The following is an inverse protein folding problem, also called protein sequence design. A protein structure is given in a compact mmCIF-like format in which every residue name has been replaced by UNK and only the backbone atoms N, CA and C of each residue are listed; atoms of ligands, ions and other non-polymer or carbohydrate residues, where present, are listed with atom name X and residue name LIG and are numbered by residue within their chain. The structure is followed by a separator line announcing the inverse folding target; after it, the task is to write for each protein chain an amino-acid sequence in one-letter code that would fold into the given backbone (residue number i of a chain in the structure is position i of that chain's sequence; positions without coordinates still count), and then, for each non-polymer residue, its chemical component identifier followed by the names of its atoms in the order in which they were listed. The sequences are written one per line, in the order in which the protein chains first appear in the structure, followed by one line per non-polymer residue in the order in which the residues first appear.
data_IF_164055261103
#
_entry.id   IF_164055261103
#
_cell.length_a   1.000
_cell.length_b   1.000
_cell.length_c   1.000
_cell.angle_alpha   90.00
_cell.angle_beta   90.00
_cell.angle_gamma   90.00
#
_symmetry.space_group_name_H-M   'P 1'
#
loop_
_entity.id
_entity.type
_entity.pdbx_description
1 polymer ?
#
# COMPACT_ATOMS: atom_id res chain seq x y z
N UNK A 1 1.71 17.65 63.53
CA UNK A 1 2.83 18.55 64.11
C UNK A 1 3.96 18.46 64.34
N UNK A 2 4.97 18.03 63.98
CA UNK A 2 6.63 18.72 64.12
C UNK A 2 7.04 17.41 64.21
N UNK A 3 8.12 17.48 63.33
CA UNK A 3 9.68 16.72 63.75
C UNK A 3 10.65 17.55 64.62
N UNK A 4 11.36 17.44 64.54
CA UNK A 4 12.98 17.96 64.43
C UNK A 4 14.29 16.43 64.68
N UNK A 5 14.92 17.01 63.39
CA UNK A 5 16.08 18.00 63.38
C UNK A 5 17.49 17.16 63.75
N UNK A 6 18.34 17.84 63.78
CA UNK A 6 19.80 17.86 62.54
C UNK A 6 21.05 18.09 63.14
N UNK A 7 21.99 17.34 62.42
CA UNK A 7 23.09 18.31 61.68
C UNK A 7 24.08 17.19 61.71
N UNK A 8 25.08 17.43 60.65
CA UNK A 8 25.52 18.98 59.79
C UNK A 8 27.36 18.45 59.77
N UNK A 9 28.01 18.41 58.64
CA UNK A 9 28.33 19.39 57.68
C UNK A 9 29.52 18.50 56.32
N UNK A 10 28.63 18.72 55.14
CA UNK A 10 29.14 19.87 54.22
C UNK A 10 30.81 19.65 53.87
N UNK A 11 31.38 19.17 52.41
CA UNK A 11 31.14 20.29 51.44
C UNK A 11 31.70 19.81 50.11
N UNK A 12 31.17 20.36 48.84
CA UNK A 12 32.21 21.22 47.81
C UNK A 12 31.29 20.87 46.50
N UNK A 13 31.03 22.73 46.26
CA UNK A 13 30.22 23.27 45.34
C UNK A 13 31.30 22.76 43.63
N UNK A 14 30.13 23.26 42.65
CA UNK A 14 30.34 22.92 41.54
C UNK A 14 28.89 23.54 40.57
N UNK A 15 29.08 24.59 40.62
CA UNK A 15 28.10 25.12 39.69
C UNK A 15 27.30 25.10 38.04
N UNK A 16 26.36 25.55 37.56
CA UNK A 16 25.77 25.21 36.28
C UNK A 16 25.91 26.89 36.03
N UNK A 17 25.92 27.00 34.87
CA UNK A 17 25.45 28.06 33.93
C UNK A 17 25.21 26.94 32.69
N UNK A 18 24.44 27.54 31.24
CA UNK A 18 23.18 28.60 31.43
C UNK A 18 23.89 29.33 29.86
N UNK A 19 24.05 29.10 28.87
CA UNK A 19 24.03 29.88 27.94
C UNK A 19 22.89 30.60 27.20
N UNK A 20 22.68 31.54 27.67
CA UNK A 20 21.80 32.60 27.00
C UNK A 20 22.02 32.93 25.51
N UNK A 21 20.93 33.39 24.35
CA UNK A 21 20.87 33.43 23.45
C UNK A 21 21.53 35.33 23.06
N UNK A 22 22.01 35.55 22.24
CA UNK A 22 22.76 36.91 21.84
C UNK A 22 22.40 37.04 20.49
N UNK A 23 21.45 37.86 20.19
CA UNK A 23 21.95 38.36 18.52
C UNK A 23 22.61 39.50 18.55
N UNK A 24 23.12 39.32 17.48
CA UNK A 24 23.46 40.64 16.41
C UNK A 24 23.44 41.01 15.34
N UNK A 25 22.65 41.79 15.03
CA UNK A 25 22.56 42.14 13.43
C UNK A 25 23.40 43.54 13.56
N UNK A 26 23.57 43.51 12.01
CA UNK A 26 24.28 44.66 11.12
C UNK A 26 25.44 45.02 10.90
N UNK A 27 25.95 44.64 9.63
CA UNK A 27 26.84 46.04 9.20
C UNK A 27 27.78 45.10 7.90
N UNK A 28 27.70 45.30 6.90
CA UNK A 28 28.18 45.48 5.67
C UNK A 28 29.79 44.97 5.37
N UNK A 29 29.54 44.19 3.84
CA UNK A 29 31.39 44.45 2.93
C UNK A 29 31.78 43.55 2.68
N UNK A 30 31.99 43.24 1.44
CA UNK A 30 32.74 42.25 1.23
C UNK A 30 32.40 40.88 0.22
N UNK A 31 32.10 41.41 -0.92
CA UNK A 31 32.17 39.85 -2.16
C UNK A 31 33.37 38.92 -1.98
N UNK A 32 33.54 38.02 -2.26
CA UNK A 32 34.09 36.99 -2.56
C UNK A 32 33.30 35.72 -3.24
N UNK A 33 32.96 35.59 -4.93
CA UNK A 33 32.57 34.49 -5.34
C UNK A 33 33.17 33.12 -5.71
N UNK A 34 32.35 32.56 -5.06
CA UNK A 34 32.66 31.36 -5.39
C UNK A 34 32.49 30.87 -6.70
N UNK A 35 33.34 29.57 -7.65
CA UNK A 35 32.67 29.69 -9.05
C UNK A 35 31.86 28.57 -9.03
N UNK A 36 30.26 28.43 -9.42
CA UNK A 36 29.41 27.83 -9.88
C UNK A 36 30.12 26.41 -10.31
N UNK A 37 30.08 25.39 -9.73
CA UNK A 37 29.76 24.12 -10.53
C UNK A 37 28.69 23.79 -11.38
N UNK A 38 29.32 23.61 -12.35
CA UNK A 38 27.24 23.41 -13.51
C UNK A 38 27.34 21.98 -12.63
N UNK A 39 26.56 21.92 -11.92
CA UNK A 39 25.24 20.77 -11.37
C UNK A 39 23.94 21.25 -12.37
N UNK A 40 24.00 20.53 -13.51
CA UNK A 40 21.89 20.92 -13.65
C UNK A 40 21.29 20.12 -12.45
N UNK A 41 21.19 21.53 -11.45
CA UNK A 41 20.13 20.78 -10.32
C UNK A 41 18.45 20.86 -11.14
N UNK A 42 18.22 19.64 -11.32
CA UNK A 42 16.75 19.75 -11.48
C UNK A 42 15.65 20.47 -11.16
N UNK A 43 15.29 21.36 -11.44
CA UNK A 43 14.76 22.58 -10.10
C UNK A 43 13.50 21.56 -9.88
N UNK A 44 13.26 21.72 -8.64
CA UNK A 44 11.86 21.56 -8.00
C UNK A 44 11.32 22.58 -8.73
N UNK A 45 9.81 22.50 -8.90
CA UNK A 45 8.98 23.74 -9.87
C UNK A 45 8.98 24.63 -8.45
N UNK A 46 9.20 26.34 -8.24
CA UNK A 46 8.76 27.34 -7.30
C UNK A 46 7.36 27.59 -7.60
N UNK A 47 6.12 27.14 -6.33
CA UNK A 47 5.13 27.61 -6.34
C UNK A 47 4.79 29.38 -7.09
N UNK A 48 4.48 28.31 -8.26
CA UNK A 48 4.08 30.10 -9.53
C UNK A 48 5.20 30.38 -10.38
N UNK A 49 6.13 29.75 -10.63
CA UNK A 49 6.95 30.05 -11.48
C UNK A 49 6.64 29.24 -12.62
N UNK A 50 7.15 29.34 -14.24
CA UNK A 50 6.67 28.44 -15.44
C UNK A 50 6.87 27.00 -14.66
N UNK A 51 5.36 26.23 -15.36
CA UNK A 51 5.57 24.56 -15.15
C UNK A 51 6.29 24.30 -16.34
N UNK A 52 7.45 23.24 -16.30
CA UNK A 52 7.69 22.67 -17.56
C UNK A 52 6.73 21.64 -18.14
N UNK A 53 5.45 21.23 -17.70
CA UNK A 53 4.47 20.25 -17.88
C UNK A 53 5.19 18.78 -17.13
N UNK A 54 4.02 17.72 -17.42
CA UNK A 54 4.14 16.50 -16.88
C UNK A 54 4.59 15.54 -18.09
N UNK A 55 5.23 14.68 -17.64
CA UNK A 55 5.50 13.43 -18.54
C UNK A 55 4.79 12.38 -18.55
N UNK A 56 4.37 12.22 -19.91
CA UNK A 56 3.59 11.25 -20.18
C UNK A 56 4.70 9.84 -20.56
N UNK A 57 4.36 8.58 -19.44
CA UNK A 57 5.54 7.78 -19.28
C UNK A 57 4.79 6.27 -20.04
N UNK A 58 5.29 5.50 -20.88
CA UNK A 58 5.17 4.12 -20.86
C UNK A 58 5.30 3.07 -19.74
N UNK A 59 4.55 2.18 -19.89
CA UNK A 59 4.51 1.26 -17.96
C UNK A 59 6.06 1.51 -17.89
N UNK A 60 6.44 1.24 -16.51
CA UNK A 60 8.13 0.51 -15.94
C UNK A 60 8.20 -0.36 -16.78
N UNK A 61 9.61 -1.08 -16.85
CA UNK A 61 10.01 -2.33 -17.90
C UNK A 61 9.32 -3.38 -16.76
N UNK A 62 9.38 -4.49 -16.97
CA UNK A 62 9.46 -5.43 -16.24
C UNK A 62 10.58 -5.75 -15.32
N UNK A 63 10.82 -4.56 -14.16
CA UNK A 63 11.56 -5.21 -13.25
C UNK A 63 11.03 -5.28 -11.96
N UNK A 64 10.06 -6.42 -11.69
CA UNK A 64 9.31 -7.18 -10.84
C UNK A 64 10.33 -6.90 -9.35
N UNK A 65 8.99 -6.79 -8.73
CA UNK A 65 9.65 -7.21 -7.30
C UNK A 65 10.10 -8.42 -6.77
N UNK A 66 11.07 -8.52 -5.58
CA UNK A 66 11.56 -10.21 -5.95
C UNK A 66 10.70 -11.12 -4.76
N UNK A 67 10.30 -10.13 -3.64
CA UNK A 67 9.57 -10.44 -2.50
C UNK A 67 8.15 -11.17 -2.66
N UNK A 68 7.50 -11.69 -1.88
CA UNK A 68 6.44 -12.28 -1.99
C UNK A 68 5.83 -12.31 -0.07
N UNK A 69 4.32 -11.80 -0.09
CA UNK A 69 3.64 -12.26 1.33
C UNK A 69 3.11 -13.36 1.19
N UNK A 70 2.30 -13.63 2.51
CA UNK A 70 1.65 -14.89 2.99
C UNK A 70 0.96 -14.44 4.03
N UNK A 71 -0.55 -15.15 4.27
CA UNK A 71 -1.31 -15.16 5.37
C UNK A 71 -1.80 -16.51 5.19
N UNK A 72 -1.03 -17.04 6.19
CA UNK A 72 -2.00 -18.51 6.62
C UNK A 72 -2.30 -18.50 7.67
N UNK A 73 -4.14 -18.62 7.23
CA UNK A 73 -5.28 -18.98 8.39
C UNK A 73 -5.06 -19.91 9.06
N UNK A 74 -5.54 -20.04 10.52
CA UNK A 74 -5.53 -21.03 11.20
C UNK A 74 -6.99 -21.86 11.43
N UNK A 75 -7.24 -22.84 11.70
CA UNK A 75 -8.75 -23.33 11.69
C UNK A 75 -9.30 -23.03 13.02
N UNK A 76 -10.41 -22.48 13.24
CA UNK A 76 -10.95 -21.67 14.14
C UNK A 76 -11.89 -22.91 14.84
N UNK A 77 -12.64 -22.71 15.92
CA UNK A 77 -14.00 -23.72 15.83
C UNK A 77 -15.45 -23.29 15.26
N UNK A 78 -15.69 -22.65 14.25
CA UNK A 78 -16.74 -22.26 13.27
C UNK A 78 -16.22 -22.46 11.84
N UNK A 79 -15.23 -22.85 11.13
CA UNK A 79 -14.60 -22.64 9.78
C UNK A 79 -15.03 -23.64 9.00
N UNK A 80 -15.11 -22.97 7.97
CA UNK A 80 -16.59 -23.93 7.06
C UNK A 80 -15.13 -24.66 5.88
N UNK A 81 -14.03 -24.27 6.35
CA UNK A 81 -13.11 -25.46 5.33
C UNK A 81 -13.16 -26.57 6.14
N UNK A 82 -12.90 -27.67 5.05
CA UNK A 82 -13.37 -29.25 5.25
C UNK A 82 -12.31 -29.77 5.95
N UNK A 83 -10.99 -28.98 5.77
CA UNK A 83 -9.73 -29.54 6.40
C UNK A 83 -10.04 -29.65 7.68
N UNK A 84 -10.35 -28.39 8.31
CA UNK A 84 -10.59 -28.07 10.03
C UNK A 84 -11.77 -29.22 10.65
N UNK A 85 -12.27 -29.37 9.51
CA UNK A 85 -13.32 -30.62 10.69
C UNK A 85 -14.28 -30.05 11.80
N UNK A 86 -14.34 -29.09 12.12
CA UNK A 86 -15.05 -28.14 13.03
C UNK A 86 -13.95 -28.12 14.45
N UNK A 87 -12.96 -27.72 14.16
CA UNK A 87 -12.20 -27.61 14.79
C UNK A 87 -11.00 -26.83 15.02
N UNK A 88 -10.67 -25.77 15.56
CA UNK A 88 -9.83 -25.26 16.37
C UNK A 88 -8.63 -25.49 16.60
N UNK A 89 -7.78 -24.89 16.03
CA UNK A 89 -6.05 -25.11 15.94
C UNK A 89 -5.89 -25.41 17.43
N UNK A 90 -5.43 -26.34 18.69
CA UNK A 90 -5.20 -26.36 19.49
C UNK A 90 -3.56 -25.10 20.05
N UNK A 91 -3.35 -24.90 21.00
CA UNK A 91 -2.39 -23.92 21.37
C UNK A 91 -0.56 -24.31 21.00
N UNK A 92 -1.17 -25.88 21.16
CA UNK A 92 0.46 -26.86 20.50
C UNK A 92 0.70 -26.99 19.21
N UNK A 93 0.14 -27.01 18.24
CA UNK A 93 -0.25 -27.19 17.35
C UNK A 93 0.24 -25.62 16.30
N UNK A 94 -0.84 -24.70 17.16
CA UNK A 94 -0.04 -23.07 17.13
C UNK A 94 1.19 -22.61 16.78
N UNK A 95 1.56 -23.05 17.90
CA UNK A 95 3.40 -22.97 18.93
C UNK A 95 4.36 -23.98 17.48
N UNK A 96 3.71 -25.05 17.19
CA UNK A 96 4.20 -25.34 16.18
C UNK A 96 4.43 -25.37 15.03
N UNK A 97 3.24 -24.43 14.20
CA UNK A 97 3.00 -24.25 13.44
C UNK A 97 3.70 -22.88 13.15
N UNK A 98 3.84 -21.73 13.79
CA UNK A 98 5.03 -20.69 14.30
C UNK A 98 6.34 -21.26 14.12
N UNK A 99 6.76 -21.90 14.52
CA UNK A 99 8.30 -22.20 14.68
C UNK A 99 8.30 -23.31 13.14
N UNK A 100 7.35 -24.10 12.60
CA UNK A 100 7.74 -24.43 11.34
C UNK A 100 7.93 -23.23 9.92
N UNK A 101 7.07 -21.91 10.54
CA UNK A 101 6.88 -20.96 9.58
C UNK A 101 8.44 -20.45 9.31
N UNK A 102 8.82 -20.33 11.14
CA UNK A 102 9.96 -19.28 11.16
C UNK A 102 11.20 -19.86 10.53
N UNK A 103 10.88 -21.45 10.58
CA UNK A 103 12.36 -22.50 10.06
C UNK A 103 12.21 -22.62 9.16
N UNK A 104 11.47 -21.95 7.87
CA UNK A 104 11.37 -22.09 6.83
C UNK A 104 12.14 -21.36 5.64
N UNK A 105 13.24 -22.31 5.29
CA UNK A 105 13.75 -21.14 4.42
C UNK A 105 13.39 -20.43 2.87
N UNK A 106 13.95 -19.10 3.10
CA UNK A 106 12.79 -17.89 2.50
C UNK A 106 11.84 -17.23 3.10
N UNK A 107 11.44 -17.84 4.29
CA UNK A 107 10.61 -17.35 5.48
C UNK A 107 11.71 -16.05 5.78
N UNK A 108 11.40 -14.72 5.71
CA UNK A 108 12.10 -13.11 6.14
C UNK A 108 11.48 -13.09 7.57
N UNK A 109 9.78 -13.13 7.94
CA UNK A 109 9.39 -12.32 8.56
C UNK A 109 8.10 -13.06 8.78
N UNK A 110 7.34 -13.10 10.42
CA UNK A 110 6.67 -14.15 10.83
C UNK A 110 6.29 -13.12 11.56
N UNK A 111 4.92 -12.74 11.90
CA UNK A 111 3.71 -12.24 12.68
C UNK A 111 2.36 -12.79 13.11
N UNK A 112 1.94 -12.98 14.14
CA UNK A 112 0.90 -13.39 14.30
C UNK A 112 -0.52 -12.36 14.63
N UNK A 113 -1.17 -12.80 14.25
CA UNK A 113 -2.76 -11.73 13.77
C UNK A 113 -3.44 -12.23 14.54
N UNK A 114 -3.98 -11.75 16.25
CA UNK A 114 -5.05 -12.11 16.58
C UNK A 114 -6.67 -11.79 16.15
N UNK A 115 -7.39 -12.12 16.14
CA UNK A 115 -8.57 -11.72 15.98
C UNK A 115 -9.21 -10.71 16.18
N UNK A 116 -8.76 -9.92 17.49
CA UNK A 116 -8.97 -8.69 17.82
C UNK A 116 -8.21 -7.73 16.48
N UNK A 117 -7.09 -8.24 16.43
CA UNK A 117 -6.15 -7.07 15.54
C UNK A 117 -6.58 -7.42 14.18
N UNK A 118 -7.02 -8.33 14.02
CA UNK A 118 -7.77 -8.89 12.56
C UNK A 118 -8.79 -7.87 12.12
N UNK A 119 -10.22 -8.05 13.28
CA UNK A 119 -10.92 -7.12 13.71
C UNK A 119 -10.65 -5.47 13.48
N UNK A 120 -9.57 -5.30 13.99
CA UNK A 120 -9.46 -3.63 13.81
C UNK A 120 -8.72 -2.94 12.66
N UNK A 121 -8.00 -3.99 12.10
CA UNK A 121 -7.38 -3.76 10.36
C UNK A 121 -8.50 -3.98 9.65
N UNK A 122 -9.60 -4.71 9.64
CA UNK A 122 -10.71 -4.64 8.43
C UNK A 122 -11.74 -3.79 8.61
N UNK A 123 -11.80 -2.92 10.37
CA UNK A 123 -12.76 -1.73 10.67
C UNK A 123 -11.90 -0.93 9.85
N UNK A 124 -10.76 -0.81 9.83
CA UNK A 124 -9.80 0.28 9.26
C UNK A 124 -9.44 0.64 8.00
N UNK A 125 -9.73 -0.70 7.46
CA UNK A 125 -9.48 -0.72 6.13
C UNK A 125 -10.97 -0.39 5.44
N UNK A 126 -11.83 -1.15 6.42
CA UNK A 126 -13.47 -0.68 5.56
C UNK A 126 -14.13 0.83 6.07
N UNK A 127 -13.04 1.23 6.53
CA UNK A 127 -14.10 2.55 7.68
C UNK A 127 -15.03 3.27 6.60
N UNK A 128 -15.51 3.39 5.49
CA UNK A 128 -16.10 3.84 4.34
C UNK A 128 -17.69 2.84 4.23
N UNK A 129 -17.46 1.55 4.25
CA UNK A 129 -18.36 0.45 4.04
C UNK A 129 -19.18 0.32 5.26
N UNK A 130 -20.02 1.09 5.35
CA UNK A 130 -20.78 1.22 6.76
C UNK A 130 -21.42 -0.35 6.71
N UNK A 131 -22.17 -1.27 5.26
CA UNK A 131 -22.88 -2.23 4.89
C UNK A 131 -22.13 -3.61 5.57
N UNK A 132 -20.63 -3.55 4.95
CA UNK A 132 -19.85 -4.29 5.59
C UNK A 132 -19.69 -4.28 6.83
N UNK A 133 -19.22 -2.94 7.26
CA UNK A 133 -19.00 -3.20 8.78
C UNK A 133 -20.10 -3.54 10.11
N UNK A 134 -21.63 -3.90 9.29
CA UNK A 134 -22.67 -3.85 10.03
C UNK A 134 -22.96 -5.20 10.16
N UNK A 135 -22.02 -6.12 8.88
CA UNK A 135 -22.15 -7.81 8.70
C UNK A 135 -21.73 -8.57 9.50
N UNK A 136 -19.76 -7.90 9.32
CA UNK A 136 -18.68 -8.67 9.99
C UNK A 136 -18.94 -8.57 11.30
N UNK A 137 -19.03 -8.81 12.60
CA UNK A 137 -18.06 -9.08 13.52
C UNK A 137 -17.20 -9.41 13.76
N UNK A 138 -16.40 -9.38 15.40
CA UNK A 138 -15.15 -9.38 15.42
C UNK A 138 -14.83 -11.22 15.80
N UNK A 139 -15.43 -12.12 16.13
CA UNK A 139 -15.78 -13.27 16.33
C UNK A 139 -15.73 -14.24 14.18
N UNK A 140 -16.06 -13.71 13.64
CA UNK A 140 -16.05 -14.04 12.48
C UNK A 140 -14.76 -13.64 11.98
N UNK A 141 -13.76 -12.95 12.16
CA UNK A 141 -12.24 -12.50 11.97
C UNK A 141 -11.68 -14.02 12.06
N UNK A 142 -10.87 -14.29 11.11
CA UNK A 142 -9.95 -15.53 11.28
C UNK A 142 -8.90 -14.98 11.89
N UNK A 143 -8.18 -15.56 12.72
CA UNK A 143 -6.63 -15.78 13.32
C UNK A 143 -5.41 -16.22 12.08
N UNK A 144 -4.68 -15.57 11.85
CA UNK A 144 -3.49 -15.54 11.08
C UNK A 144 -1.85 -15.63 11.17
N UNK A 145 -1.40 -16.22 10.55
CA UNK A 145 0.02 -15.76 10.63
C UNK A 145 0.79 -15.26 9.23
N UNK A 146 0.62 -13.73 9.50
CA UNK A 146 0.83 -13.11 8.40
C UNK A 146 2.80 -13.15 8.25
N UNK A 147 3.00 -12.45 6.84
CA UNK A 147 4.86 -12.59 6.79
C UNK A 147 5.22 -12.58 5.33
N UNK A 148 6.39 -12.76 5.19
CA UNK A 148 6.89 -12.50 3.91
C UNK A 148 7.97 -13.76 3.36
N UNK A 149 8.06 -13.88 2.31
CA UNK A 149 9.07 -14.83 1.24
C UNK A 149 10.10 -13.55 0.98
N UNK A 150 11.21 -14.07 0.83
CA UNK A 150 12.60 -13.55 0.24
C UNK A 150 12.10 -13.70 -1.13
N UNK A 151 11.55 -14.67 -2.00
CA UNK A 151 11.72 -14.62 -3.24
C UNK A 151 10.27 -15.47 -3.76
N UNK A 152 9.78 -14.18 -4.71
CA UNK A 152 8.49 -14.75 -5.60
C UNK A 152 8.21 -16.25 -5.69
N UNK A 153 9.41 -17.01 -6.19
CA UNK A 153 9.50 -18.08 -6.98
C UNK A 153 9.76 -19.34 -5.41
N UNK A 154 9.39 -18.87 -4.50
CA UNK A 154 9.51 -20.00 -2.74
C UNK A 154 8.12 -19.76 -2.40
N UNK A 155 7.03 -19.07 -3.39
CA UNK A 155 4.75 -19.18 -3.30
C UNK A 155 4.44 -20.51 -3.54
N UNK A 156 5.45 -21.02 -4.72
CA UNK A 156 4.55 -22.65 -4.68
C UNK A 156 4.88 -23.83 -3.75
N UNK A 157 6.64 -24.00 -3.73
CA UNK A 157 7.01 -24.87 -2.62
C UNK A 157 6.29 -24.31 -1.19
N UNK A 158 6.26 -22.96 -0.63
CA UNK A 158 5.41 -22.58 0.28
C UNK A 158 4.17 -22.87 0.80
N UNK A 159 3.38 -22.56 -0.69
CA UNK A 159 2.03 -23.16 -0.35
C UNK A 159 1.59 -24.40 -0.44
N UNK A 160 2.65 -25.30 -1.00
CA UNK A 160 2.83 -26.34 -1.18
C UNK A 160 2.91 -27.15 0.39
N UNK A 161 3.75 -26.83 1.51
CA UNK A 161 3.68 -27.47 2.71
C UNK A 161 2.90 -26.99 3.71
N UNK A 162 2.43 -25.36 3.12
CA UNK A 162 1.52 -24.92 4.28
C UNK A 162 0.38 -25.79 4.15
N UNK A 163 -0.64 -25.95 2.46
CA UNK A 163 -1.67 -26.51 2.65
C UNK A 163 -1.84 -28.28 3.29
N UNK A 164 -0.66 -28.83 3.27
CA UNK A 164 -0.39 -30.21 4.25
C UNK A 164 -0.70 -30.09 5.39
N UNK A 165 -0.15 -29.15 6.16
CA UNK A 165 0.21 -28.69 7.47
C UNK A 165 -1.16 -28.65 8.58
N UNK A 166 -1.08 -29.62 9.24
CA UNK A 166 -2.24 -29.93 10.13
C UNK A 166 -2.89 -28.05 11.30
N UNK A 167 -3.87 -28.24 11.08
CA UNK A 167 -4.11 -26.65 12.25
C UNK A 167 -4.00 -25.32 10.53
N UNK A 168 -3.84 -25.41 9.63
CA UNK A 168 -3.98 -24.71 8.43
C UNK A 168 -5.44 -24.76 7.90
N UNK A 169 -6.02 -23.33 7.97
CA UNK A 169 -7.79 -23.40 6.99
C UNK A 169 -7.46 -23.22 5.80
N UNK A 170 -6.49 -21.83 5.86
CA UNK A 170 -6.57 -21.40 4.63
C UNK A 170 -4.77 -20.92 3.93
N UNK A 171 -4.40 -20.85 2.67
CA UNK A 171 -2.91 -19.90 3.18
C UNK A 171 -3.26 -19.36 1.30
N UNK A 172 -2.88 -18.15 1.57
CA UNK A 172 -3.14 -16.80 0.76
C UNK A 172 -1.06 -16.50 0.42
N UNK A 173 -1.17 -16.13 -0.76
CA UNK A 173 0.36 -16.13 -1.03
C UNK A 173 0.52 -14.40 -2.38
N UNK A 174 1.13 -13.86 -2.14
CA UNK A 174 1.01 -12.93 -2.95
C UNK A 174 2.70 -12.59 -3.52
N UNK A 175 2.46 -12.10 -4.90
CA UNK A 175 4.01 -11.42 -4.88
C UNK A 175 4.00 -9.92 -4.74
N UNK A 176 4.79 -9.07 -4.16
CA UNK A 176 4.72 -8.20 -4.17
C UNK A 176 4.18 -6.81 -5.04
N UNK A 177 3.56 -5.72 -4.64
CA UNK A 177 2.70 -5.17 -5.05
C UNK A 177 3.91 -4.45 -6.49
N UNK A 178 3.54 -4.51 -7.85
CA UNK A 178 4.43 -3.81 -8.77
C UNK A 178 4.23 -2.64 -8.80
N UNK A 179 3.52 -1.71 -8.26
CA UNK A 179 3.28 -0.35 -8.17
C UNK A 179 3.64 0.33 -7.06
N UNK A 180 3.67 -0.74 -6.57
CA UNK A 180 3.96 0.29 -4.92
C UNK A 180 5.45 1.73 -5.27
N UNK A 181 6.00 2.17 -4.46
CA UNK A 181 7.09 3.52 -4.89
C UNK A 181 6.73 4.11 -6.68
N UNK A 182 6.16 3.26 -7.56
CA UNK A 182 5.92 3.70 -8.61
C UNK A 182 4.85 5.18 -8.94
N UNK A 183 3.81 4.62 -8.65
CA UNK A 183 2.52 5.70 -8.91
C UNK A 183 2.02 5.50 -6.94
N UNK A 184 1.19 6.98 -6.93
CA UNK A 184 0.13 6.92 -5.95
C UNK A 184 -1.58 7.20 -6.24
N UNK A 185 -1.52 7.07 -7.46
CA UNK A 185 -2.89 7.07 -7.51
C UNK A 185 -3.26 5.97 -8.96
N UNK A 186 -4.35 5.56 -9.01
CA UNK A 186 -4.59 4.15 -9.88
C UNK A 186 -5.91 5.23 -10.21
N UNK A 187 -6.14 4.83 -11.89
CA UNK A 187 -7.39 5.07 -12.24
C UNK A 187 -8.05 4.69 -13.37
N UNK A 188 -8.15 3.15 -13.29
CA UNK A 188 -8.65 1.94 -14.09
C UNK A 188 -10.35 3.33 -15.10
N UNK A 189 -9.96 2.58 -16.38
CA UNK A 189 -10.58 2.94 -17.11
C UNK A 189 -11.84 1.72 -17.07
N UNK A 190 -13.01 2.35 -17.74
CA UNK A 190 -14.27 1.44 -17.73
C UNK A 190 -13.99 0.44 -18.78
N UNK A 191 -14.06 -0.83 -18.24
CA UNK A 191 -13.68 -2.65 -18.99
C UNK A 191 -14.94 -3.09 -19.64
N UNK A 192 -14.68 -4.11 -19.97
CA UNK A 192 -15.86 -4.92 -20.41
C UNK A 192 -16.78 -5.17 -19.39
N UNK A 193 -18.48 -5.62 -20.13
CA UNK A 193 -19.43 -5.65 -19.80
C UNK A 193 -18.92 -6.92 -18.96
N UNK A 194 -19.62 -7.39 -17.65
CA UNK A 194 -19.63 -8.44 -16.95
C UNK A 194 -18.39 -8.60 -16.13
N UNK A 195 -17.55 -7.66 -16.28
CA UNK A 195 -16.29 -8.20 -15.57
C UNK A 195 -15.99 -6.40 -14.09
N UNK A 196 -15.95 -6.93 -12.93
CA UNK A 196 -16.00 -6.05 -11.96
C UNK A 196 -15.47 -4.33 -12.30
N UNK A 197 -14.90 -4.10 -13.57
CA UNK A 197 -14.59 -3.30 -14.10
C UNK A 197 -15.46 -2.53 -15.45
N UNK A 198 -16.58 -3.27 -14.92
CA UNK A 198 -17.35 -2.74 -15.82
C UNK A 198 -18.16 -1.67 -15.37
N UNK A 199 -18.35 -0.18 -16.24
CA UNK A 199 -19.16 0.91 -16.08
C UNK A 199 -20.61 0.70 -16.32
N UNK A 200 -21.43 1.22 -15.81
CA UNK A 200 -22.91 1.04 -15.85
C UNK A 200 -23.46 1.40 -17.13
N UNK A 201 -24.26 0.57 -18.16
CA UNK A 201 -24.70 1.40 -18.98
C UNK A 201 -23.91 1.20 -20.50
N UNK A 202 -22.54 1.01 -20.17
CA UNK A 202 -21.62 1.65 -21.13
C UNK A 202 -20.92 0.08 -21.59
N UNK A 203 -19.53 0.18 -22.86
CA UNK A 203 -18.54 -0.56 -22.88
C UNK A 203 -17.04 0.03 -22.35
N UNK A 204 -16.65 -0.28 -22.71
CA UNK A 204 -15.07 -0.39 -22.38
C UNK A 204 -14.98 1.41 -23.05
N UNK A 205 -13.95 2.07 -22.18
CA UNK A 205 -13.49 3.38 -22.96
C UNK A 205 -13.58 3.01 -24.39
N UNK A 206 -13.59 4.40 -25.02
CA UNK A 206 -13.35 5.02 -26.36
C UNK A 206 -11.63 5.10 -26.24
N UNK A 207 -11.16 5.36 -27.63
CA UNK A 207 -9.28 5.76 -27.77
C UNK A 207 -9.96 7.60 -27.28
N UNK A 208 -10.98 7.92 -27.42
CA UNK A 208 -10.90 9.52 -27.49
C UNK A 208 -11.27 9.59 -25.99
N UNK A 209 -11.73 8.96 -24.90
CA UNK A 209 -11.72 9.13 -23.60
C UNK A 209 -10.75 8.55 -23.17
N UNK A 210 -9.89 7.86 -22.95
CA UNK A 210 -8.79 7.53 -22.40
C UNK A 210 -7.49 8.39 -23.23
N UNK A 211 -7.53 9.51 -24.56
CA UNK A 211 -7.05 10.52 -24.35
C UNK A 211 -7.38 11.60 -23.71
N UNK A 212 -8.51 11.45 -23.24
CA UNK A 212 -9.01 12.87 -22.82
C UNK A 212 -8.66 12.68 -21.16
N UNK A 213 -8.66 11.54 -20.41
CA UNK A 213 -8.14 11.30 -19.26
C UNK A 213 -6.90 11.27 -19.19
N UNK A 214 -5.85 10.58 -20.21
CA UNK A 214 -4.74 10.78 -19.83
C UNK A 214 -4.77 12.56 -20.10
N UNK A 215 -4.72 13.44 -21.29
CA UNK A 215 -4.50 14.87 -21.27
C UNK A 215 -4.74 15.84 -19.79
N UNK A 216 -6.20 14.91 -19.44
CA UNK A 216 -6.25 15.79 -18.17
C UNK A 216 -5.57 15.91 -16.78
N UNK A 217 -5.18 14.22 -16.86
CA UNK A 217 -3.87 13.98 -15.50
C UNK A 217 -2.78 14.47 -15.89
N UNK A 218 -2.27 15.09 -17.18
CA UNK A 218 -0.67 15.26 -17.60
C UNK A 218 -1.21 17.17 -17.06
N UNK A 219 -2.11 17.50 -17.20
CA UNK A 219 -2.36 18.73 -16.59
C UNK A 219 -2.58 19.59 -15.62
N UNK A 220 -2.84 18.37 -14.72
CA UNK A 220 -2.19 18.81 -13.45
C UNK A 220 -1.29 18.94 -12.65
N UNK A 221 -1.17 20.23 -11.98
CA UNK A 221 0.64 20.41 -11.37
C UNK A 221 0.93 19.66 -10.00
N UNK A 222 0.26 18.56 -9.65
CA UNK A 222 0.34 17.70 -8.66
C UNK A 222 0.73 15.96 -9.52
N UNK A 223 0.52 16.28 -10.43
CA UNK A 223 1.23 15.08 -11.21
C UNK A 223 2.45 15.52 -11.47
N UNK A 224 3.43 14.56 -11.13
CA UNK A 224 4.72 14.03 -11.97
C UNK A 224 4.74 13.47 -13.06
N UNK A 225 4.64 12.35 -12.96
CA UNK A 225 3.91 11.35 -14.28
C UNK A 225 2.97 10.62 -14.57
N UNK A 226 2.69 10.66 -15.48
CA UNK A 226 1.29 9.71 -15.71
C UNK A 226 1.82 8.48 -16.70
N UNK A 227 1.81 7.14 -16.00
CA UNK A 227 1.62 6.02 -17.15
C UNK A 227 0.39 5.67 -17.55
N UNK A 228 0.67 5.43 -18.71
CA UNK A 228 -0.52 4.74 -19.21
C UNK A 228 -0.11 3.13 -19.43
N UNK A 229 -1.09 2.23 -18.69
CA UNK A 229 -1.25 0.61 -18.45
C UNK A 229 -1.96 -0.26 -19.48
N UNK A 230 -1.40 -0.63 -20.33
CA UNK A 230 -2.52 -1.23 -21.48
C UNK A 230 -2.69 -2.79 -20.69
N UNK A 231 -3.93 -3.57 -21.47
CA UNK A 231 -4.45 -4.66 -20.47
C UNK A 231 -3.17 -5.71 -21.09
N UNK A 232 -2.15 -5.84 -21.72
CA UNK A 232 -1.20 -6.80 -21.76
C UNK A 232 -0.10 -6.83 -20.53
N UNK A 233 0.16 -5.53 -20.32
CA UNK A 233 0.88 -4.90 -19.13
C UNK A 233 0.42 -5.31 -17.42
N UNK A 234 -1.01 -5.04 -17.90
CA UNK A 234 -2.08 -5.36 -16.25
C UNK A 234 -2.26 -7.00 -16.24
N UNK A 235 -1.82 -7.76 -17.55
CA UNK A 235 -2.04 -9.12 -17.32
C UNK A 235 -0.86 -9.89 -16.59
N UNK A 236 0.25 -8.80 -16.89
CA UNK A 236 1.83 -9.43 -16.03
C UNK A 236 1.58 -9.28 -14.96
N UNK A 237 1.54 -7.89 -14.44
CA UNK A 237 1.65 -7.90 -13.49
C UNK A 237 0.41 -8.88 -12.72
N UNK A 238 -0.59 -8.65 -12.86
CA UNK A 238 -1.76 -9.69 -12.19
C UNK A 238 -0.97 -11.34 -12.45
N UNK A 239 -0.79 -11.97 -13.23
CA UNK A 239 -0.19 -12.96 -13.05
C UNK A 239 1.41 -13.43 -12.15
N UNK A 240 1.88 -12.18 -12.28
CA UNK A 240 3.10 -11.70 -11.04
C UNK A 240 2.26 -11.43 -10.06
N UNK A 241 1.72 -11.14 -9.56
CA UNK A 241 1.29 -10.68 -8.20
C UNK A 241 0.24 -12.35 -7.65
N UNK A 242 -0.53 -12.78 -8.53
CA UNK A 242 -1.25 -14.25 -8.23
C UNK A 242 -0.34 -15.55 -8.00
N UNK A 243 0.97 -15.48 -8.73
CA UNK A 243 1.45 -16.66 -8.88
C UNK A 243 0.83 -17.62 -10.00
N UNK A 244 -0.06 -16.86 -10.85
CA UNK A 244 -0.85 -17.98 -11.74
C UNK A 244 -0.96 -17.42 -13.12
N UNK A 245 -0.81 -18.46 -14.08
CA UNK A 245 -1.46 -17.53 -15.61
C UNK A 245 -2.42 -18.10 -15.46
N UNK A 246 -2.88 -16.69 -16.22
CA UNK A 246 -4.40 -16.09 -15.96
C UNK A 246 -4.86 -15.50 -18.16
N UNK A 247 -5.31 -15.87 -19.02
CA UNK A 247 -5.79 -15.99 -19.91
C UNK A 247 -6.85 -14.82 -20.27
N UNK A 248 -7.58 -14.85 -18.93
CA UNK A 248 -8.92 -14.40 -18.84
C UNK A 248 -8.59 -13.14 -17.20
N UNK A 249 -7.71 -11.95 -17.99
CA UNK A 249 -7.40 -11.11 -16.94
C UNK A 249 -8.84 -10.11 -16.88
N UNK A 250 -9.69 -9.45 -15.99
CA UNK A 250 -10.94 -8.98 -15.98
C UNK A 250 -10.28 -7.17 -16.21
N UNK A 251 -8.97 -7.24 -15.98
CA UNK A 251 -8.38 -5.87 -15.97
C UNK A 251 -8.48 -5.11 -17.26
N UNK A 252 -8.54 -3.46 -16.89
CA UNK A 252 -9.11 -2.75 -18.23
C UNK A 252 -7.88 -1.86 -18.67
N UNK A 253 -7.68 -1.62 -19.69
CA UNK A 253 -6.62 -0.48 -19.85
C UNK A 253 -6.64 0.83 -18.19
N UNK A 254 -5.46 1.32 -17.90
CA UNK A 254 -5.80 2.01 -16.73
C UNK A 254 -4.95 3.05 -16.72
N UNK A 255 -4.70 4.12 -15.61
CA UNK A 255 -3.64 5.54 -16.20
C UNK A 255 -3.11 5.28 -14.25
N UNK A 256 -1.99 5.37 -14.12
CA UNK A 256 -1.35 4.82 -12.45
C UNK A 256 -0.14 6.98 -12.63
N UNK A 257 -0.46 7.34 -11.79
CA UNK A 257 0.04 8.90 -11.32
C UNK A 257 0.95 8.76 -10.45
N UNK A 258 2.27 9.55 -10.62
CA UNK A 258 2.79 9.34 -9.56
C UNK A 258 3.30 11.06 -9.36
N UNK A 259 2.70 11.19 -7.62
CA UNK A 259 2.44 12.67 -7.71
C UNK A 259 4.02 13.73 -7.09
N UNK A 260 3.80 14.73 -7.28
CA UNK A 260 5.13 15.50 -6.74
C UNK A 260 5.08 15.35 -5.24
N UNK A 261 3.87 14.96 -4.90
CA UNK A 261 3.81 15.44 -3.33
C UNK A 261 2.29 14.19 -2.65
N UNK A 262 2.12 12.93 -2.21
CA UNK A 262 1.61 12.01 -2.02
C UNK A 262 0.48 12.35 -1.46
N UNK A 263 0.50 13.61 -0.70
CA UNK A 263 -1.10 14.36 -0.10
C UNK A 263 -1.64 15.35 -1.04
N UNK A 264 -1.63 15.53 -2.33
CA UNK A 264 -2.11 15.58 -3.45
C UNK A 264 -3.17 14.59 -4.19
N UNK A 265 -3.18 13.41 -3.28
CA UNK A 265 -4.33 12.58 -3.90
C UNK A 265 -5.69 13.22 -4.12
N UNK A 266 -6.22 13.67 -3.36
CA UNK A 266 -7.99 13.87 -3.05
C UNK A 266 -7.83 14.87 -4.50
N UNK A 267 -7.22 15.72 -4.69
CA UNK A 267 -6.75 16.49 -6.35
C UNK A 267 -7.12 16.20 -7.27
N UNK A 268 -6.33 14.82 -7.67
CA UNK A 268 -6.18 14.39 -8.32
C UNK A 268 -7.47 13.28 -8.73
N UNK A 269 -7.88 12.92 -7.49
CA UNK A 269 -9.64 11.97 -7.67
C UNK A 269 -10.57 12.80 -8.22
N UNK A 270 -10.41 14.10 -7.86
CA UNK A 270 -11.61 15.10 -7.76
C UNK A 270 -11.53 15.70 -9.45
N UNK A 271 -10.35 15.73 -9.83
CA UNK A 271 -9.77 15.94 -11.39
C UNK A 271 -10.73 15.23 -12.36
N UNK A 272 -10.69 13.79 -11.60
CA UNK A 272 -10.74 12.99 -13.17
C UNK A 272 -12.37 12.29 -12.72
N UNK A 273 -12.87 12.50 -11.52
CA UNK A 273 -14.41 12.21 -10.89
C UNK A 273 -15.50 12.82 -12.00
N UNK A 274 -16.24 11.54 -12.73
CA UNK A 274 -17.31 11.41 -13.21
C UNK A 274 -16.94 11.67 -14.90
N UNK A 275 -15.66 12.10 -15.29
CA UNK A 275 -15.08 11.92 -16.86
C UNK A 275 -15.31 10.73 -17.55
N UNK A 276 -15.83 10.76 -18.83
CA UNK A 276 -16.42 9.72 -19.74
C UNK A 276 -15.22 8.61 -19.98
N UNK A 277 -15.31 7.53 -19.56
CA UNK A 277 -14.15 6.63 -19.36
C UNK A 277 -13.67 6.01 -18.60
N UNK A 278 -13.84 6.81 -17.50
CA UNK A 278 -13.04 6.49 -15.90
C UNK A 278 -14.07 5.64 -15.15
N UNK A 279 -13.59 4.39 -14.56
CA UNK A 279 -14.26 3.27 -13.86
C UNK A 279 -14.65 4.04 -12.47
N UNK A 280 -13.05 4.41 -11.85
CA UNK A 280 -12.97 4.76 -10.52
C UNK A 280 -11.84 5.50 -10.56
N UNK A 281 -11.17 5.68 -9.35
CA UNK A 281 -10.34 6.47 -9.20
C UNK A 281 -9.74 5.92 -7.51
N UNK A 282 -8.66 5.70 -7.37
CA UNK A 282 -8.28 5.99 -5.73
C UNK A 282 -6.98 5.74 -5.20
N UNK A 283 -6.52 6.03 -4.37
CA UNK A 283 -4.70 5.75 -4.09
C UNK A 283 -4.13 4.42 -4.04
N UNK A 284 -3.38 4.51 -4.26
CA UNK A 284 -2.09 3.18 -4.52
C UNK A 284 -2.01 3.12 -2.87
N UNK A 285 -2.34 2.14 -2.23
CA UNK A 285 -1.25 2.08 -0.98
C UNK A 285 -1.46 0.30 -0.84
N UNK A 286 -0.80 -0.27 -0.05
CA UNK A 286 -0.15 -1.82 0.02
C UNK A 286 -1.34 -2.22 0.26
N UNK A 287 -2.36 -1.90 0.73
CA UNK A 287 -3.78 -2.62 0.87
C UNK A 287 -4.89 -2.83 -0.01
N UNK A 288 -4.98 -1.87 -0.68
CA UNK A 288 -6.47 -1.66 -2.10
C UNK A 288 -6.26 -2.18 -3.12
N UNK A 289 -5.16 -3.39 -3.48
CA UNK A 289 -5.17 -3.99 -4.73
C UNK A 289 -6.03 -5.45 -4.76
N UNK A 290 -6.27 -6.08 -3.37
CA UNK A 290 -6.39 -7.33 -3.06
C UNK A 290 -7.80 -7.61 -3.41
N UNK A 291 -8.32 -8.93 -3.76
CA UNK A 291 -9.68 -9.12 -3.79
C UNK A 291 -9.85 -9.88 -2.49
N UNK A 292 -10.91 -8.88 -1.57
CA UNK A 292 -10.58 -8.85 0.06
C UNK A 292 -10.72 -7.74 0.30
N UNK A 293 -10.57 -6.52 -0.40
CA UNK A 293 -10.05 -4.89 0.14
C UNK A 293 -10.59 -4.44 -1.00
N UNK A 294 -11.03 -5.16 -2.17
CA UNK A 294 -11.68 -4.30 -3.38
C UNK A 294 -12.93 -3.25 -3.47
N UNK A 295 -13.74 -3.52 -1.93
CA UNK A 295 -14.42 -2.43 -1.29
C UNK A 295 -13.62 -0.72 -1.14
N UNK A 296 -12.45 -0.63 -0.70
CA UNK A 296 -12.30 0.01 -0.12
C UNK A 296 -11.69 1.57 -0.80
N UNK A 297 -11.43 1.56 -2.51
CA UNK A 297 -11.15 2.57 -3.19
C UNK A 297 -11.78 2.73 -3.84
N UNK A 298 -13.45 2.38 -3.93
CA UNK A 298 -14.51 2.58 -4.67
C UNK A 298 -14.93 4.02 -3.74
N UNK A 299 -14.07 4.67 -3.71
CA UNK A 299 -14.76 6.15 -3.12
C UNK A 299 -15.58 6.72 -4.23
N UNK A 300 -17.16 6.41 -3.52
CA UNK A 300 -18.41 6.38 -4.18
C UNK A 300 -18.50 8.19 -5.11
N UNK A 301 -18.31 8.07 -6.34
CA UNK A 301 -18.33 9.07 -6.78
C UNK A 301 -19.45 8.98 -7.87
N UNK A 302 -20.99 8.80 -7.31
CA UNK A 302 -21.57 8.99 -7.47
C UNK A 302 -22.20 8.06 -9.15
#
# INVERSE_FOLDING_TARGET
MNAPGDRGVMARRGLLAGVVATAVMLGAGGSLGSPLAEGIAWGAASPGGPWPGNKKVSPPPDDWPQGATFTVFICGDQDAFKRCRERAITAKQKRALEAKLRAMPGVTEVEFESQEEAYANFTEENADNEVLLSAIQQEDMPESFRGRLHRWRDIAPFRSAMDRTRGVSNVMTFGEFFWKDKADVFVPLCGRKGTIFACKGRGPATVKERKAVGDRLLALRESESVYFEDVAHARRVFAYAWGMKSDRSPLPESYYVKLADPGAVPEVLDAVKGMAGVGSAGRLDEGCFWPGVASECSGKLS
#
